data_IF_986252369568
#
_entry.id   IF_986252369568
#
_cell.length_a   1.000
_cell.length_b   1.000
_cell.length_c   1.000
_cell.angle_alpha   90.00
_cell.angle_beta   90.00
_cell.angle_gamma   90.00
#
_symmetry.space_group_name_H-M   'P 1'
#
loop_
_entity.id
_entity.type
_entity.pdbx_description
1 polymer ?
#
# COMPACT_ATOMS: atom_id res chain seq x y z
N UNK A 1 27.69 -5.42 -12.68
CA UNK A 1 28.84 -6.13 -12.35
C UNK A 1 28.34 -7.24 -13.14
N UNK A 2 29.67 -8.07 -13.41
CA UNK A 2 29.85 -9.72 -14.03
C UNK A 2 29.97 -10.78 -13.42
N UNK A 3 29.29 -11.79 -13.60
CA UNK A 3 29.38 -13.19 -13.27
C UNK A 3 30.33 -13.27 -12.16
N UNK A 4 31.89 -12.54 -13.15
CA UNK A 4 32.86 -12.90 -12.52
C UNK A 4 33.36 -12.02 -11.25
N UNK A 5 32.86 -11.16 -11.07
CA UNK A 5 32.96 -9.71 -9.97
C UNK A 5 32.14 -10.09 -8.86
N UNK A 6 31.29 -10.97 -9.07
CA UNK A 6 30.05 -11.07 -7.91
C UNK A 6 30.70 -12.56 -7.28
N UNK A 7 31.56 -13.26 -7.88
CA UNK A 7 31.91 -14.69 -7.88
C UNK A 7 33.36 -14.03 -6.99
N UNK A 8 33.67 -13.27 -7.20
CA UNK A 8 35.36 -12.82 -6.32
C UNK A 8 34.66 -12.51 -5.22
N UNK A 9 33.87 -11.49 -5.44
CA UNK A 9 33.46 -10.85 -3.92
C UNK A 9 32.83 -11.78 -2.85
N UNK A 10 31.64 -12.96 -3.37
CA UNK A 10 31.10 -13.75 -2.39
C UNK A 10 32.22 -14.47 -1.79
N UNK A 11 33.10 -15.36 -2.88
CA UNK A 11 34.50 -16.18 -2.35
C UNK A 11 35.29 -15.39 -1.49
N UNK A 12 35.08 -13.89 -0.97
CA UNK A 12 35.59 -14.07 0.15
C UNK A 12 35.27 -14.18 1.78
N UNK A 13 33.77 -14.69 1.86
CA UNK A 13 33.44 -15.29 2.93
C UNK A 13 32.41 -17.00 2.87
N UNK A 14 32.56 -17.06 1.66
CA UNK A 14 32.51 -18.66 1.44
C UNK A 14 33.20 -19.22 0.26
N UNK A 15 33.01 -20.76 -0.17
CA UNK A 15 33.23 -21.55 -1.35
C UNK A 15 32.40 -21.79 -2.08
N UNK A 16 32.10 -21.31 -3.06
CA UNK A 16 31.02 -21.00 -4.12
C UNK A 16 31.06 -21.42 -5.60
N UNK A 17 30.77 -21.96 -6.04
CA UNK A 17 30.98 -22.33 -7.63
C UNK A 17 30.73 -21.23 -8.73
N UNK A 18 31.23 -20.92 -10.28
CA UNK A 18 31.46 -19.81 -11.08
C UNK A 18 29.40 -19.98 -11.35
N UNK A 19 29.00 -21.78 -11.64
CA UNK A 19 27.92 -21.94 -12.26
C UNK A 19 26.63 -22.09 -10.97
N UNK A 20 26.93 -21.94 -9.99
CA UNK A 20 26.07 -21.26 -9.01
C UNK A 20 25.52 -19.67 -9.09
N UNK A 21 26.90 -18.93 -8.96
CA UNK A 21 26.81 -17.63 -9.32
C UNK A 21 25.60 -17.15 -10.72
N UNK A 22 26.22 -17.71 -11.61
CA UNK A 22 25.24 -17.54 -12.95
C UNK A 22 24.08 -18.20 -13.23
N UNK A 23 23.53 -19.20 -12.47
CA UNK A 23 22.44 -19.48 -12.07
C UNK A 23 21.50 -19.03 -11.51
N UNK A 24 22.14 -18.08 -10.45
CA UNK A 24 21.59 -17.00 -9.57
C UNK A 24 21.42 -15.65 -10.16
N UNK A 25 21.87 -15.23 -11.03
CA UNK A 25 21.86 -13.81 -11.75
C UNK A 25 21.42 -14.26 -12.96
N UNK A 26 20.68 -15.32 -13.54
CA UNK A 26 20.01 -15.46 -14.53
C UNK A 26 18.50 -15.71 -13.86
N UNK A 27 18.28 -15.96 -12.45
CA UNK A 27 16.88 -16.52 -11.95
C UNK A 27 16.86 -15.19 -11.53
N UNK A 28 17.53 -14.35 -11.46
CA UNK A 28 17.44 -12.74 -10.34
C UNK A 28 16.36 -12.16 -11.85
N UNK A 29 17.53 -12.34 -13.18
CA UNK A 29 17.19 -11.20 -14.15
C UNK A 29 15.48 -12.13 -14.67
N UNK A 30 15.37 -13.24 -14.99
CA UNK A 30 14.39 -13.82 -14.97
C UNK A 30 12.72 -12.94 -14.11
N UNK A 31 13.37 -13.31 -13.30
CA UNK A 31 12.50 -12.53 -12.04
C UNK A 31 12.26 -10.98 -12.08
N UNK A 32 12.65 -10.14 -12.92
CA UNK A 32 13.06 -8.52 -13.76
C UNK A 32 13.63 -7.93 -12.23
N UNK A 33 14.42 -8.38 -11.71
CA UNK A 33 15.32 -7.98 -10.04
C UNK A 33 16.58 -7.44 -10.39
N UNK A 34 17.14 -7.72 -11.61
CA UNK A 34 18.21 -7.26 -12.43
C UNK A 34 18.37 -7.22 -13.84
N UNK A 35 18.54 -6.04 -14.62
CA UNK A 35 18.69 -5.97 -15.86
C UNK A 35 20.25 -6.69 -16.25
N UNK A 36 20.27 -7.48 -17.55
CA UNK A 36 21.76 -7.51 -17.91
C UNK A 36 21.62 -7.02 -19.46
N UNK A 37 22.83 -6.73 -19.67
CA UNK A 37 23.28 -6.00 -20.87
C UNK A 37 24.55 -6.91 -21.64
N UNK A 38 24.70 -7.15 -22.86
CA UNK A 38 25.71 -7.61 -23.13
C UNK A 38 27.15 -7.37 -23.03
N UNK A 39 28.18 -7.26 -22.88
CA UNK A 39 29.17 -6.51 -22.89
C UNK A 39 30.43 -7.51 -23.21
N UNK A 40 30.67 -7.57 -24.26
CA UNK A 40 31.36 -8.46 -24.96
C UNK A 40 31.09 -9.71 -25.29
N UNK A 41 31.96 -10.32 -24.31
CA UNK A 41 31.71 -11.77 -24.56
C UNK A 41 31.02 -12.12 -23.09
N UNK A 42 30.44 -11.14 -22.30
CA UNK A 42 30.02 -11.36 -20.93
C UNK A 42 28.72 -10.31 -20.88
N UNK A 43 27.78 -10.90 -20.05
CA UNK A 43 26.45 -9.97 -19.37
C UNK A 43 27.00 -9.47 -18.18
N UNK A 44 27.16 -8.07 -18.39
CA UNK A 44 26.94 -6.84 -17.41
C UNK A 44 25.55 -6.87 -16.66
N UNK A 45 25.66 -6.87 -15.23
CA UNK A 45 23.74 -7.07 -14.30
C UNK A 45 24.15 -5.89 -13.45
N UNK A 46 22.70 -4.95 -13.62
CA UNK A 46 22.56 -4.20 -12.63
C UNK A 46 20.81 -4.52 -12.37
N UNK A 47 20.93 -4.10 -10.89
CA UNK A 47 19.73 -3.68 -9.89
C UNK A 47 19.25 -3.20 -10.43
N UNK A 48 18.06 -3.68 -10.26
CA UNK A 48 16.35 -2.89 -11.24
C UNK A 48 16.00 -1.60 -9.97
N UNK A 49 16.68 -2.29 -8.69
CA UNK A 49 15.86 -1.64 -7.88
C UNK A 49 16.91 -1.46 -6.20
N UNK A 50 16.66 -0.35 -5.60
CA UNK A 50 17.21 0.26 -4.15
C UNK A 50 17.48 -0.69 -3.43
N UNK A 51 18.31 -1.04 -2.62
CA UNK A 51 17.87 -2.12 -1.13
C UNK A 51 16.43 -1.51 -0.41
N UNK A 52 15.98 -0.17 -0.37
CA UNK A 52 14.82 0.45 0.29
C UNK A 52 13.73 0.17 -0.31
N UNK A 53 14.00 0.44 -1.57
CA UNK A 53 12.82 -0.60 -2.54
C UNK A 53 12.47 -1.66 -2.72
N UNK A 54 13.43 -2.40 -2.30
CA UNK A 54 12.95 -4.22 -2.88
C UNK A 54 12.39 -4.42 -1.06
N UNK A 55 13.42 -3.92 -0.07
CA UNK A 55 12.49 -4.10 1.37
C UNK A 55 10.98 -3.66 1.54
N UNK A 56 10.83 -2.62 0.69
CA UNK A 56 9.40 -2.06 0.78
C UNK A 56 8.23 -2.59 0.29
N UNK A 57 8.99 -3.45 -1.04
CA UNK A 57 8.29 -4.45 -2.04
C UNK A 57 7.96 -5.69 -1.26
N UNK A 58 9.13 -6.03 -1.13
CA UNK A 58 8.88 -7.27 0.32
C UNK A 58 7.60 -7.28 0.99
N UNK A 59 7.47 -5.76 2.14
CA UNK A 59 6.50 -5.84 3.16
C UNK A 59 5.31 -5.33 2.44
N UNK A 60 4.99 -4.54 1.40
CA UNK A 60 3.67 -4.62 0.34
C UNK A 60 3.09 -6.06 0.39
N UNK A 61 4.47 -6.87 -0.52
CA UNK A 61 3.77 -8.13 -1.14
C UNK A 61 3.37 -9.17 -0.13
N UNK A 62 3.80 -9.61 1.40
CA UNK A 62 3.37 -10.00 2.56
C UNK A 62 2.11 -9.52 3.07
N UNK A 63 1.65 -8.19 2.93
CA UNK A 63 0.67 -7.72 3.51
C UNK A 63 -0.41 -8.25 2.30
N UNK A 64 0.06 -7.95 0.76
CA UNK A 64 -1.35 -8.39 0.19
C UNK A 64 -1.66 -9.81 0.03
N UNK A 65 -0.90 -11.07 0.91
CA UNK A 65 -1.14 -12.13 0.67
C UNK A 65 -1.84 -12.49 2.17
N UNK A 66 -2.28 -11.33 3.10
CA UNK A 66 -3.25 -11.38 4.17
C UNK A 66 -4.83 -11.21 3.71
N UNK A 67 -5.22 -12.33 4.25
CA UNK A 67 -6.85 -12.32 4.44
C UNK A 67 -7.45 -11.24 5.34
N UNK A 68 -6.28 -10.97 6.34
CA UNK A 68 -7.05 -9.72 7.05
C UNK A 68 -5.74 -8.39 7.58
N UNK A 69 -5.70 -7.84 6.02
CA UNK A 69 -4.96 -6.31 6.00
C UNK A 69 -4.50 -5.66 7.82
N UNK A 70 -5.82 -5.47 8.52
CA UNK A 70 -5.92 -5.02 9.58
C UNK A 70 -5.24 -5.50 10.90
N UNK A 71 -5.43 -7.02 11.60
CA UNK A 71 -4.94 -7.88 11.75
C UNK A 71 -3.57 -7.82 11.72
N UNK A 72 -3.12 -8.05 10.32
CA UNK A 72 -1.67 -8.03 9.95
C UNK A 72 -0.71 -6.65 10.42
N UNK A 73 -1.41 -5.12 9.98
CA UNK A 73 -0.55 -4.63 11.16
C UNK A 73 -0.64 -4.41 12.42
N UNK A 74 -1.87 -4.44 13.09
CA UNK A 74 -1.74 -4.68 14.91
C UNK A 74 -0.36 -5.40 15.21
N UNK A 75 -0.36 -7.03 14.93
CA UNK A 75 0.43 -7.64 14.96
C UNK A 75 1.88 -7.44 14.65
N UNK A 76 2.35 -7.03 13.24
CA UNK A 76 3.76 -5.76 12.92
C UNK A 76 3.92 -4.35 13.97
N UNK A 77 3.12 -3.62 14.42
CA UNK A 77 3.38 -2.59 15.33
C UNK A 77 3.71 -3.53 16.79
N UNK A 78 3.02 -5.09 16.75
CA UNK A 78 3.51 -5.61 18.33
C UNK A 78 4.54 -5.67 18.10
N UNK A 79 5.50 -5.97 16.91
CA UNK A 79 6.48 -6.73 17.10
C UNK A 79 7.79 -5.75 16.32
N UNK A 80 7.15 -4.51 16.70
CA UNK A 80 8.23 -3.27 16.72
C UNK A 80 8.92 -2.79 17.47
N UNK A 81 10.26 -2.50 17.46
CA UNK A 81 11.16 -1.81 18.82
C UNK A 81 10.54 -0.35 18.73
N UNK A 82 10.27 0.70 19.74
CA UNK A 82 10.45 1.74 19.97
C UNK A 82 11.12 2.58 19.03
N UNK A 83 11.96 2.29 18.92
CA UNK A 83 12.75 3.16 17.52
C UNK A 83 12.13 3.10 16.29
N UNK A 84 12.46 1.72 15.91
CA UNK A 84 11.19 1.37 14.50
C UNK A 84 9.55 1.98 14.76
N UNK A 85 8.89 1.76 15.20
CA UNK A 85 7.85 2.53 15.78
C UNK A 85 8.02 4.35 15.61
N UNK A 86 9.12 4.89 16.10
CA UNK A 86 9.26 6.42 15.77
C UNK A 86 9.51 6.34 14.04
N UNK A 87 11.00 5.63 13.95
CA UNK A 87 11.30 5.80 12.44
C UNK A 87 9.86 5.69 11.20
N UNK A 88 8.53 5.22 12.04
CA UNK A 88 7.85 4.71 10.89
C UNK A 88 7.06 6.00 10.99
N UNK A 89 7.26 6.68 12.60
CA UNK A 89 5.69 7.46 12.56
C UNK A 89 6.86 8.77 11.72
N UNK A 90 7.88 9.03 11.98
CA UNK A 90 8.43 10.09 11.06
C UNK A 90 8.50 9.94 9.43
N UNK A 91 8.47 8.51 9.16
CA UNK A 91 8.70 8.16 7.40
C UNK A 91 7.02 8.57 7.34
N UNK A 92 6.08 9.07 7.56
CA UNK A 92 4.41 8.64 7.54
C UNK A 92 4.11 10.58 7.62
N UNK A 93 5.05 11.39 8.44
CA UNK A 93 4.95 12.37 8.26
C UNK A 93 5.90 13.40 6.99
N UNK A 94 6.99 12.83 6.78
CA UNK A 94 7.51 12.69 5.28
C UNK A 94 6.76 12.91 4.37
N UNK A 95 5.99 11.57 4.22
CA UNK A 95 5.22 11.17 3.19
C UNK A 95 3.82 12.11 3.04
N UNK A 96 3.52 12.74 3.91
CA UNK A 96 1.92 13.14 4.22
C UNK A 96 2.49 15.01 3.91
N UNK A 97 3.30 15.09 3.77
CA UNK A 97 3.84 17.11 3.88
C UNK A 97 2.83 17.86 4.44
N UNK A 98 3.20 19.20 4.45
CA UNK A 98 2.83 20.16 5.44
C UNK A 98 1.53 20.41 5.18
N UNK A 99 0.62 19.77 4.17
CA UNK A 99 -0.48 19.76 3.22
C UNK A 99 -1.76 19.28 3.46
N UNK A 100 -1.41 18.34 4.56
CA UNK A 100 -2.51 17.43 5.14
C UNK A 100 -3.53 18.67 6.78
N UNK A 101 -3.00 20.29 6.13
CA UNK A 101 -3.94 20.79 6.46
C UNK A 101 -4.86 22.48 6.38
N UNK A 102 -5.75 22.51 5.79
CA UNK A 102 -6.35 23.24 5.53
C UNK A 102 -8.05 23.25 5.22
N UNK A 103 -8.67 23.81 6.23
CA UNK A 103 -9.20 24.14 7.46
C UNK A 103 -10.38 23.88 7.90
N UNK A 104 -11.05 23.39 8.85
CA UNK A 104 -12.56 23.68 9.60
C UNK A 104 -13.29 24.99 9.45
N UNK A 105 -13.98 25.13 9.10
CA UNK A 105 -14.44 26.40 9.02
C UNK A 105 -14.69 26.98 10.72
N UNK A 106 -13.87 27.59 11.34
CA UNK A 106 -14.37 28.54 12.59
C UNK A 106 -14.86 29.57 12.24
N UNK A 107 -16.30 29.66 11.92
CA UNK A 107 -17.07 31.17 12.21
C UNK A 107 -18.21 30.32 13.26
N UNK A 108 -18.08 29.69 14.43
CA UNK A 108 -19.70 30.22 15.47
C UNK A 108 -19.16 31.18 16.02
N UNK A 109 -19.97 32.54 14.69
CA UNK A 109 -19.90 33.73 15.64
C UNK A 109 -21.55 33.99 14.87
N UNK A 110 -22.47 33.80 15.86
CA UNK A 110 -23.89 34.37 15.44
C UNK A 110 -23.68 35.46 16.11
N UNK A 111 -24.17 36.77 15.51
CA UNK A 111 -25.04 37.85 15.72
C UNK A 111 -26.70 37.56 15.83
N UNK A 112 -26.95 37.36 16.86
CA UNK A 112 -28.73 37.82 17.19
C UNK A 112 -28.84 39.34 16.22
N UNK A 113 -29.93 38.81 15.55
CA UNK A 113 -30.51 40.00 15.26
C UNK A 113 -31.99 39.48 14.92
N UNK A 114 -32.69 40.13 16.01
CA UNK A 114 -34.37 40.02 16.53
C UNK A 114 -35.17 41.02 15.58
N UNK A 115 -36.18 41.13 15.19
CA UNK A 115 -37.76 41.69 14.86
C UNK A 115 -37.77 42.20 13.23
N UNK A 116 -39.11 42.32 13.03
CA UNK A 116 -39.66 41.27 12.91
C UNK A 116 -41.10 41.07 11.56
N UNK A 117 -41.45 39.86 11.64
CA UNK A 117 -43.47 39.60 11.05
C UNK A 117 -43.65 40.65 9.66
N UNK A 118 -44.02 39.76 8.65
CA UNK A 118 -45.91 39.46 8.24
C UNK A 118 -45.36 38.75 6.73
N UNK A 119 -46.07 37.52 6.88
CA UNK A 119 -47.24 37.19 6.46
C UNK A 119 -47.62 36.69 4.84
N UNK A 120 -47.76 35.09 4.24
CA UNK A 120 -49.10 34.78 3.66
C UNK A 120 -48.20 33.32 2.81
N UNK A 121 -49.58 32.73 2.96
CA UNK A 121 -49.88 31.73 2.05
C UNK A 121 -49.11 30.12 2.09
N UNK A 122 -49.73 29.05 2.69
CA UNK A 122 -51.26 28.30 2.19
C UNK A 122 -50.54 27.20 1.07
N UNK A 123 -50.87 25.86 1.40
CA UNK A 123 -51.00 24.79 0.91
C UNK A 123 -49.84 23.75 0.72
N UNK A 124 -49.56 22.42 0.41
CA UNK A 124 -51.33 21.74 1.10
C UNK A 124 -50.41 20.26 0.96
N UNK A 125 -51.26 19.20 1.79
CA UNK A 125 -50.88 18.01 2.21
C UNK A 125 -50.58 17.31 0.84
N UNK A 126 -49.82 15.97 1.30
CA UNK A 126 -50.09 14.91 0.42
C UNK A 126 -48.65 13.97 1.46
N UNK A 127 -49.80 12.80 1.73
CA UNK A 127 -49.54 11.63 2.30
C UNK A 127 -49.73 10.74 1.76
N UNK A 128 -48.38 9.76 1.09
CA UNK A 128 -48.51 8.62 0.22
C UNK A 128 -47.48 7.81 1.14
N UNK A 129 -47.82 7.00 2.38
CA UNK A 129 -47.16 5.59 2.66
C UNK A 129 -48.13 4.37 2.08
N UNK A 130 -47.07 3.80 1.00
CA UNK A 130 -47.48 2.03 0.70
C UNK A 130 -46.40 1.16 0.46
N UNK A 131 -46.42 0.63 1.55
CA UNK A 131 -45.38 -0.82 1.90
C UNK A 131 -46.62 -1.82 1.14
N UNK A 132 -45.29 -2.44 0.34
CA UNK A 132 -46.03 -4.04 -0.07
C UNK A 132 -44.87 -4.31 -1.01
N UNK A 133 -44.21 -5.71 -1.22
CA UNK A 133 -44.43 -6.79 -1.19
C UNK A 133 -43.52 -7.67 -0.94
N UNK A 134 -43.19 -8.93 -0.06
CA UNK A 134 -42.45 -9.78 -0.10
C UNK A 134 -42.60 -11.07 -1.11
N UNK A 135 -41.22 -11.72 -1.65
CA UNK A 135 -41.81 -12.73 -2.25
C UNK A 135 -40.58 -13.54 -3.27
N UNK A 136 -40.10 -14.47 -3.55
CA UNK A 136 -40.38 -15.56 -3.04
C UNK A 136 -39.51 -16.83 -3.35
N UNK A 137 -38.29 -17.12 -2.99
CA UNK A 137 -37.46 -18.07 -3.78
C UNK A 137 -38.29 -19.60 -4.20
N UNK A 138 -38.01 -20.12 -4.77
CA UNK A 138 -37.80 -21.18 -4.47
C UNK A 138 -36.56 -21.87 -4.90
N UNK A 139 -35.87 -22.94 -4.22
CA UNK A 139 -35.21 -24.20 -4.69
C UNK A 139 -35.29 -24.85 -5.79
N UNK A 140 -34.28 -25.27 -6.58
CA UNK A 140 -33.71 -26.95 -6.48
C UNK A 140 -32.72 -27.28 -7.29
N UNK A 141 -32.31 -28.52 -7.71
CA UNK A 141 -30.71 -28.34 -8.36
C UNK A 141 -30.43 -29.34 -8.93
N UNK A 142 -29.61 -29.54 -9.72
CA UNK A 142 -28.96 -30.51 -10.84
C UNK A 142 -27.97 -30.66 -11.41
N UNK A 143 -27.35 -31.69 -11.01
CA UNK A 143 -26.34 -32.61 -11.53
C UNK A 143 -24.89 -32.47 -11.53
#
# INVERSE_FOLDING_TARGET
MTVREVLEDLQKERSIAYTTVMTVLDNLHQKGWVRREAEGRAYRYEAVSTRAAYAAALMNEAWSQSDNPAAALVAFFGMMSEEQRQALTDAVRIVQGPDAVKPEPADTAAPVVETPVETAGESAESSGETQGTPGESPDLPGR
#
